data_IF_395360939982
#
_entry.id   IF_395360939982
#
_cell.length_a   1.000
_cell.length_b   1.000
_cell.length_c   1.000
_cell.angle_alpha   90.00
_cell.angle_beta   90.00
_cell.angle_gamma   90.00
#
_symmetry.space_group_name_H-M   'P 1'
#
loop_
_entity.id
_entity.type
_entity.pdbx_description
1 polymer ?
#
# COMPACT_ATOMS: atom_id res chain seq x y z
N UNK A 1 64.79 26.20 -30.20
CA UNK A 1 65.34 24.71 -30.85
C UNK A 1 65.23 23.70 -29.73
N UNK A 2 64.20 22.95 -30.19
CA UNK A 2 64.01 21.89 -29.56
C UNK A 2 64.99 20.69 -29.28
N UNK A 3 65.04 20.24 -28.38
CA UNK A 3 65.41 18.89 -28.22
C UNK A 3 64.52 17.32 -27.47
N UNK A 4 63.93 16.78 -28.06
CA UNK A 4 63.10 15.40 -27.41
C UNK A 4 64.16 14.58 -26.49
N UNK A 5 63.42 15.10 -25.15
CA UNK A 5 63.38 14.05 -24.08
C UNK A 5 62.34 13.34 -24.19
N UNK A 6 62.34 11.96 -24.48
CA UNK A 6 61.58 10.59 -24.51
C UNK A 6 61.88 9.72 -23.53
N UNK A 7 61.74 9.59 -22.58
CA UNK A 7 61.67 8.69 -21.25
C UNK A 7 60.50 8.20 -21.03
N UNK A 8 60.50 6.91 -21.40
CA UNK A 8 59.13 5.81 -21.05
C UNK A 8 59.71 5.38 -19.52
N UNK A 9 59.11 5.30 -18.70
CA UNK A 9 58.62 4.92 -17.63
C UNK A 9 57.55 4.25 -17.42
N UNK A 10 57.35 2.59 -17.10
CA UNK A 10 56.23 1.98 -17.19
C UNK A 10 54.70 2.11 -16.89
N UNK A 11 53.90 2.07 -16.88
CA UNK A 11 52.37 1.79 -16.61
C UNK A 11 52.22 1.14 -15.63
N UNK A 12 51.62 1.71 -14.40
CA UNK A 12 51.72 0.67 -12.84
C UNK A 12 50.71 -0.42 -13.26
N UNK A 13 50.58 -1.26 -13.36
CA UNK A 13 49.66 -2.28 -12.58
C UNK A 13 49.28 -2.18 -11.08
N UNK A 14 48.23 -0.87 -11.20
CA UNK A 14 47.25 -1.42 -9.84
C UNK A 14 46.53 -1.92 -9.73
N UNK A 15 46.81 -3.49 -9.95
CA UNK A 15 45.73 -4.21 -9.85
C UNK A 15 45.33 -4.34 -8.50
N UNK A 16 43.87 -3.55 -8.65
CA UNK A 16 42.82 -3.71 -7.37
C UNK A 16 42.16 -5.06 -7.25
N UNK A 17 42.45 -6.02 -6.27
CA UNK A 17 41.94 -7.06 -6.07
C UNK A 17 40.16 -7.18 -5.65
N UNK A 18 39.59 -7.01 -6.26
CA UNK A 18 37.91 -7.46 -5.67
C UNK A 18 38.15 -8.60 -4.78
N UNK A 19 37.83 -8.90 -3.44
CA UNK A 19 37.69 -9.76 -2.36
C UNK A 19 36.16 -9.59 -2.88
N UNK A 20 35.90 -10.38 -3.48
CA UNK A 20 34.04 -10.71 -3.08
C UNK A 20 34.11 -11.61 -1.47
N UNK A 21 33.23 -11.11 -0.94
CA UNK A 21 32.65 -11.58 0.35
C UNK A 21 31.66 -12.11 -0.08
N UNK A 22 31.67 -13.79 -0.49
CA UNK A 22 30.38 -14.53 0.29
C UNK A 22 29.53 -14.62 1.03
N UNK A 23 28.61 -14.03 1.49
CA UNK A 23 27.39 -13.44 2.13
C UNK A 23 26.41 -14.44 1.34
N UNK A 24 26.07 -15.65 2.52
CA UNK A 24 25.18 -17.16 2.49
C UNK A 24 23.91 -16.85 1.72
N UNK A 25 23.66 -17.58 1.02
CA UNK A 25 22.26 -17.54 0.33
C UNK A 25 21.02 -18.30 1.17
N UNK A 26 20.00 -17.80 1.64
CA UNK A 26 19.15 -18.52 1.91
C UNK A 26 18.48 -20.22 1.13
N UNK A 27 18.87 -20.78 2.29
CA UNK A 27 18.37 -22.58 1.51
C UNK A 27 17.08 -22.72 1.76
N UNK A 28 16.37 -22.96 0.89
CA UNK A 28 14.78 -23.22 0.69
C UNK A 28 15.09 -24.90 0.95
N UNK A 29 14.18 -25.28 2.32
CA UNK A 29 13.90 -26.20 2.51
C UNK A 29 12.70 -27.44 1.35
N UNK A 30 13.61 -28.17 1.04
CA UNK A 30 12.64 -29.65 0.34
C UNK A 30 11.88 -30.24 1.33
N UNK A 31 10.31 -30.75 0.96
CA UNK A 31 9.34 -31.15 1.41
C UNK A 31 9.80 -32.37 1.68
N UNK A 32 9.61 -32.61 3.06
CA UNK A 32 9.95 -34.44 3.97
C UNK A 32 9.73 -35.72 3.23
N UNK A 33 10.21 -36.11 2.28
CA UNK A 33 10.04 -37.60 1.41
C UNK A 33 9.72 -38.83 2.68
N UNK A 34 8.08 -39.51 2.94
CA UNK A 34 8.07 -40.30 3.95
C UNK A 34 8.50 -41.54 2.88
N UNK A 35 9.17 -42.15 3.99
CA UNK A 35 9.93 -43.82 3.47
C UNK A 35 8.85 -44.68 3.84
N UNK A 36 8.18 -45.67 2.90
CA UNK A 36 7.46 -46.69 3.55
C UNK A 36 8.34 -47.72 3.46
N UNK A 37 8.69 -48.50 4.96
CA UNK A 37 9.30 -49.89 5.22
C UNK A 37 8.64 -50.96 4.98
N UNK A 38 8.27 -51.81 4.11
CA UNK A 38 7.19 -53.18 4.75
C UNK A 38 8.36 -54.27 5.64
N UNK A 39 8.12 -54.20 6.50
CA UNK A 39 9.04 -55.37 7.38
C UNK A 39 7.83 -56.55 7.27
N UNK A 40 8.62 -57.93 6.77
CA UNK A 40 8.19 -58.96 6.87
C UNK A 40 9.55 -60.31 7.43
N UNK A 41 8.56 -60.54 8.89
CA UNK A 41 9.10 -61.75 8.91
C UNK A 41 8.09 -62.73 9.66
N UNK A 42 8.26 -63.87 9.94
CA UNK A 42 7.16 -65.00 10.23
C UNK A 42 7.68 -66.06 10.99
N UNK A 43 6.76 -66.31 11.61
CA UNK A 43 6.89 -67.96 12.10
C UNK A 43 5.80 -68.95 12.79
N UNK A 44 5.63 -69.93 12.05
CA UNK A 44 4.18 -70.46 12.21
C UNK A 44 3.96 -71.22 13.84
N UNK A 45 2.92 -71.49 14.63
CA UNK A 45 2.35 -72.52 14.92
C UNK A 45 1.09 -72.34 14.83
N UNK A 46 0.32 -74.08 14.78
CA UNK A 46 -0.90 -74.40 14.48
C UNK A 46 -1.97 -74.11 15.59
N UNK A 47 -3.17 -74.27 15.43
CA UNK A 47 -4.07 -75.33 15.24
C UNK A 47 -5.39 -74.60 14.61
N UNK A 48 -6.35 -75.72 14.29
CA UNK A 48 -7.70 -75.56 13.72
C UNK A 48 -8.79 -74.58 14.09
N UNK A 49 -9.43 -73.88 13.62
CA UNK A 49 -10.61 -73.64 12.88
C UNK A 49 -11.12 -72.66 12.03
N UNK A 50 -11.30 -73.76 10.77
CA UNK A 50 -12.68 -73.34 10.05
C UNK A 50 -13.04 -72.22 9.41
N UNK A 51 -12.90 -72.32 7.39
CA UNK A 51 -13.52 -71.38 6.65
C UNK A 51 -13.37 -69.57 6.98
N UNK A 52 -14.10 -69.01 5.54
CA UNK A 52 -13.45 -68.02 5.43
C UNK A 52 -12.53 -67.36 4.62
N UNK A 53 -11.75 -68.60 3.68
CA UNK A 53 -11.31 -68.25 2.84
C UNK A 53 -12.40 -67.84 1.64
N UNK A 54 -12.63 -66.45 1.27
CA UNK A 54 -12.66 -66.08 0.52
C UNK A 54 -13.74 -63.94 0.88
N UNK A 55 -12.90 -63.27 1.44
CA UNK A 55 -12.78 -61.71 1.52
C UNK A 55 -12.56 -61.20 1.96
N UNK A 56 -10.72 -61.74 1.34
CA UNK A 56 -9.40 -60.06 1.59
C UNK A 56 -9.36 -60.11 -0.06
N UNK A 57 -9.89 -58.72 -0.47
CA UNK A 57 -9.73 -57.89 -1.44
C UNK A 57 -10.60 -56.94 -1.53
N UNK A 58 -10.99 -56.11 -0.29
CA UNK A 58 -11.71 -54.88 -0.77
C UNK A 58 -12.03 -54.46 0.79
N UNK A 59 -11.03 -53.57 1.23
CA UNK A 59 -11.38 -52.34 2.22
C UNK A 59 -10.25 -51.31 2.32
N UNK A 60 -9.88 -50.57 1.46
CA UNK A 60 -9.56 -49.00 2.23
C UNK A 60 -9.56 -48.12 0.70
N UNK A 61 -10.81 -47.90 0.32
CA UNK A 61 -11.37 -46.98 -0.43
C UNK A 61 -12.48 -46.22 0.27
N UNK A 62 -12.61 -44.71 0.16
CA UNK A 62 -13.49 -43.83 1.31
C UNK A 62 -12.74 -43.95 2.73
N UNK A 63 -11.37 -42.76 2.86
CA UNK A 63 -11.29 -42.26 3.57
C UNK A 63 -10.15 -40.76 2.95
N UNK A 64 -10.40 -40.33 2.05
CA UNK A 64 -9.60 -39.59 1.07
C UNK A 64 -10.62 -38.35 1.12
N UNK A 65 -12.08 -37.96 1.74
CA UNK A 65 -12.70 -36.71 1.02
C UNK A 65 -13.14 -35.92 2.36
N UNK A 66 -12.12 -35.74 3.03
CA UNK A 66 -12.99 -34.85 4.31
C UNK A 66 -11.11 -33.69 4.77
N UNK A 67 -10.17 -33.28 3.58
CA UNK A 67 -8.92 -32.74 4.10
C UNK A 67 -8.98 -31.92 2.80
N UNK A 68 -9.84 -31.62 2.17
CA UNK A 68 -10.01 -30.10 1.44
C UNK A 68 -11.27 -29.23 1.28
N UNK A 69 -11.64 -28.75 2.27
CA UNK A 69 -12.49 -27.83 2.92
C UNK A 69 -12.55 -26.65 3.52
N UNK A 70 -11.23 -26.37 4.35
CA UNK A 70 -11.41 -25.51 5.76
C UNK A 70 -10.09 -24.92 5.48
N UNK A 71 -9.49 -25.03 3.97
CA UNK A 71 -8.32 -23.95 4.02
C UNK A 71 -9.19 -22.80 3.16
N UNK A 72 -10.03 -21.98 4.17
CA UNK A 72 -10.39 -20.70 3.56
C UNK A 72 -9.16 -20.24 3.81
N UNK A 73 -8.35 -19.64 2.21
CA UNK A 73 -7.49 -18.49 2.41
C UNK A 73 -7.99 -17.28 2.74
N UNK A 74 -7.81 -16.89 3.40
CA UNK A 74 -7.63 -15.64 3.52
C UNK A 74 -7.11 -14.96 2.54
N UNK A 75 -7.79 -14.33 1.65
CA UNK A 75 -7.03 -13.55 0.78
C UNK A 75 -6.51 -12.46 1.96
N UNK A 76 -5.64 -12.74 2.48
CA UNK A 76 -4.72 -11.93 3.22
C UNK A 76 -5.11 -10.03 2.26
N UNK A 77 -5.98 -9.41 2.15
CA UNK A 77 -5.88 -7.85 1.92
C UNK A 77 -4.76 -7.45 2.25
N UNK A 78 -3.69 -7.19 0.73
CA UNK A 78 -2.70 -6.23 0.98
C UNK A 78 -2.85 -5.48 1.57
N UNK A 79 -2.80 -5.17 2.68
CA UNK A 79 -2.71 -4.09 3.66
C UNK A 79 -1.49 -3.73 3.98
N UNK A 80 -1.25 -2.80 2.93
CA UNK A 80 0.40 -1.63 3.03
C UNK A 80 0.79 -1.63 4.44
N UNK A 81 1.55 -2.24 4.28
CA UNK A 81 2.43 -2.70 5.88
C UNK A 81 3.10 -0.79 6.57
N UNK A 82 2.45 0.08 6.92
CA UNK A 82 2.58 1.67 6.92
C UNK A 82 3.72 1.58 8.06
N UNK A 83 4.89 2.27 8.11
CA UNK A 83 5.56 2.67 8.99
C UNK A 83 4.96 2.74 10.43
N UNK A 84 5.75 2.41 11.78
CA UNK A 84 5.02 2.92 12.71
C UNK A 84 4.74 3.92 13.37
N UNK A 85 4.41 4.17 14.44
CA UNK A 85 3.22 5.55 14.41
C UNK A 85 5.03 6.64 15.02
N UNK A 86 4.49 7.85 14.32
CA UNK A 86 6.18 8.52 14.60
C UNK A 86 5.76 8.79 16.30
N UNK A 87 6.67 9.00 17.06
CA UNK A 87 7.01 9.35 18.63
C UNK A 87 7.31 10.64 18.54
N UNK A 88 7.33 11.89 17.46
CA UNK A 88 7.54 12.98 17.86
C UNK A 88 6.52 13.68 18.43
N UNK A 89 7.15 14.07 19.72
CA UNK A 89 5.81 15.36 20.21
C UNK A 89 4.90 16.75 19.28
N UNK A 90 6.24 16.91 18.54
CA UNK A 90 5.81 17.93 17.68
C UNK A 90 5.40 17.62 16.39
N UNK A 91 4.80 16.15 16.20
CA UNK A 91 4.59 15.65 14.64
C UNK A 91 3.29 16.33 13.95
N UNK A 92 2.08 17.08 15.00
CA UNK A 92 1.88 17.41 13.57
C UNK A 92 1.36 18.87 13.44
N UNK A 93 2.54 19.82 13.93
CA UNK A 93 2.82 20.61 13.99
C UNK A 93 3.64 21.14 12.32
N UNK A 94 4.64 19.78 12.02
CA UNK A 94 4.56 19.71 10.63
C UNK A 94 4.61 19.80 9.46
N UNK A 95 2.97 19.67 9.33
CA UNK A 95 2.51 20.00 8.41
C UNK A 95 2.47 21.64 7.70
N UNK A 96 3.03 22.50 8.62
CA UNK A 96 2.93 23.88 8.38
C UNK A 96 4.61 24.29 7.96
N UNK A 97 5.33 23.47 8.31
CA UNK A 97 6.71 24.18 8.87
C UNK A 97 7.69 23.44 7.00
N UNK A 98 8.27 24.00 6.27
CA UNK A 98 9.04 23.50 5.45
C UNK A 98 8.02 22.64 4.34
N UNK A 99 7.13 22.68 4.35
CA UNK A 99 6.51 21.79 3.36
C UNK A 99 5.66 22.65 2.33
N UNK A 100 6.85 24.06 1.87
CA UNK A 100 6.04 24.57 0.45
C UNK A 100 6.14 23.81 -1.02
N UNK A 101 5.67 24.17 -1.85
CA UNK A 101 5.79 23.34 -3.31
C UNK A 101 7.72 23.81 -3.93
N UNK A 102 8.12 25.12 -3.14
CA UNK A 102 9.58 24.90 -3.77
C UNK A 102 10.78 24.11 -2.98
N UNK A 103 9.70 23.33 -1.74
CA UNK A 103 10.73 23.08 -0.79
C UNK A 103 10.47 21.21 -0.80
N UNK A 104 9.45 20.93 -1.72
CA UNK A 104 8.42 19.71 -1.54
C UNK A 104 9.79 18.25 -2.20
N UNK A 105 10.23 17.44 -1.01
CA UNK A 105 10.92 16.31 -0.96
C UNK A 105 12.46 16.39 -1.02
N UNK A 106 13.12 17.81 -0.74
CA UNK A 106 14.52 17.67 -0.69
C UNK A 106 14.88 17.76 0.71
N UNK A 107 14.37 17.79 1.85
CA UNK A 107 14.65 18.83 2.88
C UNK A 107 14.44 17.08 4.07
N UNK A 108 13.60 16.13 4.03
CA UNK A 108 12.91 15.55 5.12
C UNK A 108 13.00 14.00 4.44
N UNK A 109 13.90 12.83 4.78
CA UNK A 109 14.03 11.90 4.13
C UNK A 109 13.08 10.50 5.33
N UNK A 110 12.25 11.40 5.61
CA UNK A 110 10.90 10.61 6.55
C UNK A 110 9.56 11.29 5.61
N UNK A 111 8.62 10.58 5.11
CA UNK A 111 7.01 10.65 5.33
C UNK A 111 6.85 11.49 6.45
N UNK A 112 5.78 12.55 6.81
CA UNK A 112 5.29 13.46 7.39
C UNK A 112 3.96 12.33 8.02
N UNK A 113 4.22 12.34 9.00
CA UNK A 113 3.30 11.45 9.64
C UNK A 113 2.24 12.46 10.09
N UNK A 114 0.91 12.79 9.71
CA UNK A 114 -0.18 12.92 10.40
C UNK A 114 -1.23 12.56 11.15
N UNK A 115 -1.19 11.11 11.22
CA UNK A 115 -2.29 10.31 11.55
C UNK A 115 -2.44 10.66 12.95
N UNK A 116 -4.17 11.06 13.20
CA UNK A 116 -5.22 11.54 14.13
C UNK A 116 -4.84 13.05 14.67
N UNK A 117 -3.88 13.41 14.07
CA UNK A 117 -3.93 14.59 14.64
C UNK A 117 -5.59 15.64 14.20
N UNK A 118 -5.36 16.71 14.83
CA UNK A 118 -6.39 17.55 14.43
C UNK A 118 -6.49 18.83 14.25
N UNK A 119 -6.87 19.27 12.73
CA UNK A 119 -6.70 20.75 12.37
C UNK A 119 -7.88 21.20 12.13
N UNK A 120 -9.30 20.32 13.00
CA UNK A 120 -10.95 21.48 12.67
C UNK A 120 -10.33 23.01 12.95
N UNK A 121 -9.48 23.47 13.88
CA UNK A 121 -9.89 25.19 14.48
C UNK A 121 -9.38 25.78 13.44
N UNK A 122 -9.85 26.90 13.24
CA UNK A 122 -10.16 27.91 12.47
C UNK A 122 -8.60 28.78 11.98
N UNK A 123 -7.49 27.92 12.14
CA UNK A 123 -6.12 28.33 12.06
C UNK A 123 -6.09 26.96 11.17
N UNK A 124 -6.16 26.19 10.35
CA UNK A 124 -5.67 25.28 10.00
C UNK A 124 -4.97 25.43 8.24
N UNK A 125 -4.84 26.84 8.38
CA UNK A 125 -3.95 27.25 6.71
C UNK A 125 -3.11 26.34 6.41
N UNK A 126 -3.38 25.16 5.78
CA UNK A 126 -2.75 24.15 4.85
C UNK A 126 -2.51 25.18 3.05
N UNK A 127 -2.28 26.28 2.86
CA UNK A 127 -3.21 26.79 1.95
C UNK A 127 -1.28 27.00 1.21
N UNK A 128 -1.36 25.83 -0.53
CA UNK A 128 -0.39 25.99 -1.05
C UNK A 128 0.86 25.08 -0.45
N UNK A 129 0.64 24.27 0.73
CA UNK A 129 1.32 23.11 1.19
C UNK A 129 1.79 22.36 0.23
N UNK A 130 2.77 21.25 0.13
CA UNK A 130 3.07 20.01 -0.35
C UNK A 130 3.00 19.01 1.00
N UNK A 131 1.96 18.25 0.81
CA UNK A 131 1.41 16.55 1.31
C UNK A 131 2.18 15.47 0.74
N UNK A 132 3.25 15.72 0.49
CA UNK A 132 3.65 14.57 -0.71
C UNK A 132 4.11 13.39 0.42
N UNK A 133 3.31 12.20 -0.16
CA UNK A 133 3.60 10.47 0.91
C UNK A 133 3.68 10.89 2.14
N UNK A 134 2.51 12.28 2.83
CA UNK A 134 1.98 12.11 4.33
C UNK A 134 0.78 11.42 4.53
N UNK A 135 1.07 10.69 5.97
CA UNK A 135 0.29 9.29 6.51
C UNK A 135 -0.67 10.14 7.07
N UNK A 136 -1.80 10.42 7.01
CA UNK A 136 -2.80 11.00 7.38
C UNK A 136 -4.28 10.53 7.90
N UNK A 137 -4.02 8.91 8.25
CA UNK A 137 -5.34 8.13 8.42
C UNK A 137 -5.68 8.55 10.23
N UNK A 138 -6.87 8.98 9.82
CA UNK A 138 -7.79 9.16 11.03
C UNK A 138 -7.74 10.65 11.55
N UNK A 139 -6.77 11.43 10.26
CA UNK A 139 -7.06 12.98 10.95
C UNK A 139 -8.03 13.91 10.59
N UNK A 140 -7.96 14.69 11.00
CA UNK A 140 -8.95 15.52 11.13
C UNK A 140 -8.78 17.20 10.86
N UNK A 141 -9.48 17.33 9.55
CA UNK A 141 -9.34 18.56 8.16
C UNK A 141 -10.41 19.36 8.30
N UNK A 142 -11.24 18.92 8.81
CA UNK A 142 -12.74 19.50 8.54
C UNK A 142 -12.13 21.42 8.61
N UNK A 143 -13.08 21.72 7.75
CA UNK A 143 -13.02 23.37 7.89
C UNK A 143 -11.92 23.86 7.29
N UNK A 144 -10.45 23.17 7.08
CA UNK A 144 -9.39 23.49 6.94
C UNK A 144 -9.20 24.15 5.32
N UNK A 145 -8.23 25.13 5.36
CA UNK A 145 -8.49 25.79 4.06
C UNK A 145 -6.79 25.07 3.24
N UNK A 146 -7.07 23.66 2.46
CA UNK A 146 -6.50 23.40 1.86
C UNK A 146 -6.15 23.54 0.36
N UNK A 147 -6.35 25.05 0.22
CA UNK A 147 -6.26 25.40 -1.50
C UNK A 147 -5.07 25.24 -2.00
N UNK A 148 -4.37 25.17 -3.64
CA UNK A 148 -3.21 25.01 -3.93
C UNK A 148 -2.37 24.01 -3.31
N UNK A 149 -3.47 23.03 -2.13
CA UNK A 149 -2.20 22.03 -1.77
C UNK A 149 -1.81 21.12 -2.75
N UNK A 150 -0.90 20.03 -2.90
CA UNK A 150 -0.35 19.40 -3.65
C UNK A 150 -0.49 18.11 -2.91
N UNK A 151 -1.21 16.77 -3.05
CA UNK A 151 -1.27 15.45 -2.20
C UNK A 151 -0.36 14.76 -3.15
N UNK A 152 1.03 14.05 -3.39
CA UNK A 152 1.16 13.01 -4.06
C UNK A 152 1.43 11.90 -3.27
N UNK A 153 0.84 10.62 -3.49
CA UNK A 153 0.74 9.71 -2.95
C UNK A 153 1.03 9.60 -1.25
N UNK A 154 -0.19 10.23 -0.68
CA UNK A 154 -0.67 10.56 0.53
C UNK A 154 -1.69 9.52 1.30
N UNK A 155 -1.69 9.33 2.03
CA UNK A 155 -2.68 8.22 2.78
C UNK A 155 -3.46 8.45 3.95
N UNK A 156 -5.04 9.15 3.19
CA UNK A 156 -5.76 9.31 3.89
C UNK A 156 -6.83 8.67 4.33
N UNK A 157 -6.53 7.78 4.64
CA UNK A 157 -7.64 6.30 4.71
C UNK A 157 -8.53 7.03 6.26
N UNK A 158 -9.81 6.67 6.04
CA UNK A 158 -10.14 6.97 7.13
C UNK A 158 -10.47 8.63 7.92
N UNK A 159 -9.84 9.50 7.24
CA UNK A 159 -9.36 10.99 8.00
C UNK A 159 -10.98 11.60 7.34
N UNK A 160 -10.91 12.83 8.39
CA UNK A 160 -12.30 13.41 7.85
C UNK A 160 -11.43 15.13 7.35
N UNK A 161 -11.92 15.50 6.31
CA UNK A 161 -12.11 16.55 5.69
C UNK A 161 -13.82 17.39 5.27
N UNK A 162 -14.23 17.27 6.39
CA UNK A 162 -15.16 18.02 6.65
C UNK A 162 -15.82 19.31 5.87
N UNK A 163 -16.43 19.72 4.67
CA UNK A 163 -15.70 21.10 4.73
C UNK A 163 -14.66 21.81 4.39
N UNK A 164 -13.70 20.81 3.81
CA UNK A 164 -12.52 21.32 3.21
C UNK A 164 -12.50 21.69 1.76
N UNK A 165 -11.42 22.75 2.12
CA UNK A 165 -11.67 23.56 0.69
C UNK A 165 -9.85 23.14 0.05
N UNK A 166 -10.56 22.51 -1.12
CA UNK A 166 -9.23 21.96 -2.27
C UNK A 166 -9.14 22.51 -3.52
N UNK A 167 -9.78 23.81 -3.62
CA UNK A 167 -9.83 25.15 -4.83
C UNK A 167 -8.24 24.85 -4.98
N UNK A 168 -8.11 24.59 -6.36
CA UNK A 168 -6.68 24.48 -7.34
C UNK A 168 -5.80 23.58 -6.39
N UNK A 169 -6.20 22.62 -6.00
CA UNK A 169 -5.30 21.43 -5.50
C UNK A 169 -4.93 20.56 -6.11
N UNK A 170 -3.84 19.67 -6.39
CA UNK A 170 -3.47 18.77 -6.82
C UNK A 170 -3.40 17.40 -6.28
N UNK A 171 -4.25 16.87 -6.21
CA UNK A 171 -4.44 15.36 -5.90
C UNK A 171 -3.75 14.43 -6.64
N UNK A 172 -2.76 13.61 -6.72
CA UNK A 172 -1.77 12.76 -7.16
C UNK A 172 -2.15 11.27 -6.48
N UNK A 173 -2.92 10.76 -6.90
CA UNK A 173 -2.46 8.79 -6.43
C UNK A 173 -2.96 8.81 -4.59
N UNK A 174 -3.65 9.52 -4.02
CA UNK A 174 -4.46 10.31 -2.70
C UNK A 174 -5.15 8.90 -2.52
N UNK A 175 -4.86 8.16 -1.47
CA UNK A 175 -6.01 6.93 -1.15
C UNK A 175 -6.92 7.94 0.14
N UNK A 176 -8.02 8.25 -0.44
CA UNK A 176 -9.19 8.41 0.35
C UNK A 176 -10.52 7.21 0.71
N UNK A 177 -9.74 6.05 0.84
CA UNK A 177 -10.71 4.64 1.19
C UNK A 177 -11.15 5.41 2.93
N UNK A 178 -12.87 5.17 2.89
CA UNK A 178 -13.18 5.43 3.84
C UNK A 178 -13.26 7.36 4.33
N UNK A 179 -13.05 7.86 3.93
CA UNK A 179 -12.59 9.43 4.60
C UNK A 179 -13.96 9.98 4.34
N UNK A 180 -14.02 11.14 5.05
CA UNK A 180 -15.54 11.43 5.22
C UNK A 180 -14.88 12.84 4.41
N UNK A 181 -15.64 13.46 3.24
CA UNK A 181 -15.21 14.47 2.31
C UNK A 181 -16.70 15.16 2.00
N UNK A 182 -17.40 15.05 3.25
CA UNK A 182 -18.87 15.92 2.90
C UNK A 182 -18.39 17.00 3.10
N UNK A 183 -19.51 18.06 1.73
CA UNK A 183 -19.18 19.13 1.68
C UNK A 183 -17.80 20.10 1.39
N UNK A 184 -16.58 18.83 0.73
CA UNK A 184 -15.65 19.27 0.09
C UNK A 184 -15.49 20.00 -0.63
N UNK A 185 -14.56 21.06 -1.04
CA UNK A 185 -14.47 21.72 -2.60
C UNK A 185 -13.21 21.64 -3.22
N UNK A 186 -13.89 20.86 -4.59
CA UNK A 186 -12.89 20.30 -5.35
C UNK A 186 -12.55 21.20 -6.31
N UNK A 187 -12.65 22.81 -6.22
CA UNK A 187 -13.17 23.69 -7.34
C UNK A 187 -11.84 24.01 -8.14
N UNK A 188 -11.47 23.55 -9.72
CA UNK A 188 -10.28 23.85 -10.45
C UNK A 188 -9.13 23.13 -9.81
N UNK A 189 -10.10 21.88 -9.40
CA UNK A 189 -8.75 20.42 -8.59
C UNK A 189 -8.16 19.66 -9.80
N UNK A 190 -7.56 19.19 -9.36
CA UNK A 190 -6.51 17.85 -10.25
C UNK A 190 -6.87 16.42 -9.95
N UNK A 191 -7.65 16.17 -10.02
CA UNK A 191 -8.10 14.44 -9.58
C UNK A 191 -7.35 13.14 -10.43
N UNK A 192 -6.16 12.94 -10.03
CA UNK A 192 -5.23 12.04 -10.81
C UNK A 192 -4.68 10.95 -10.05
N UNK A 193 -5.55 9.36 -10.28
CA UNK A 193 -5.14 7.76 -9.75
C UNK A 193 -5.40 7.64 -8.04
N UNK A 194 -6.51 9.15 -7.83
CA UNK A 194 -6.67 9.48 -6.25
C UNK A 194 -8.62 7.79 -6.41
N UNK A 195 -8.26 7.52 -4.87
CA UNK A 195 -9.06 6.65 -4.36
C UNK A 195 -10.10 6.81 -3.62
N UNK A 196 -11.16 6.75 -3.63
CA UNK A 196 -12.51 6.98 -3.45
C UNK A 196 -13.48 5.98 -2.23
N UNK A 197 -12.93 4.90 -2.48
CA UNK A 197 -13.64 3.88 -2.31
C UNK A 197 -14.35 3.45 -1.01
N UNK A 198 -15.76 3.86 -0.51
CA UNK A 198 -16.46 3.65 0.77
C UNK A 198 -16.25 4.98 1.28
N UNK A 199 -15.33 6.46 0.34
CA UNK A 199 -15.33 7.77 1.13
C UNK A 199 -17.29 8.24 1.38
N UNK A 200 -17.29 8.96 2.23
CA UNK A 200 -18.65 10.19 2.19
C UNK A 200 -17.96 11.43 1.29
N UNK A 201 -19.01 11.80 0.01
CA UNK A 201 -18.80 12.47 -0.70
C UNK A 201 -20.19 13.47 -1.03
N UNK A 202 -21.13 13.22 -0.43
CA UNK A 202 -22.53 13.91 0.23
C UNK A 202 -22.11 15.67 0.37
N UNK A 203 -22.32 16.34 -0.66
CA UNK A 203 -22.56 17.81 -0.80
C UNK A 203 -21.11 18.08 -1.56
N UNK A 204 -20.17 17.30 -1.50
CA UNK A 204 -18.82 17.82 -2.49
C UNK A 204 -19.19 18.39 -3.83
N UNK A 205 -18.44 19.33 -4.33
CA UNK A 205 -18.75 20.18 -5.32
C UNK A 205 -17.23 19.72 -6.36
N UNK A 206 -17.43 19.61 -7.38
CA UNK A 206 -16.32 19.12 -8.23
C UNK A 206 -16.22 20.30 -9.48
N UNK A 207 -16.90 21.53 -9.78
CA UNK A 207 -16.40 22.70 -10.64
C UNK A 207 -15.61 22.77 -11.22
N UNK A 208 -15.25 22.60 -12.59
CA UNK A 208 -13.82 22.66 -13.11
C UNK A 208 -13.11 21.54 -12.74
N UNK A 209 -13.28 20.41 -12.06
CA UNK A 209 -12.17 19.86 -11.80
C UNK A 209 -11.66 18.60 -12.49
N UNK A 210 -10.39 18.72 -13.03
CA UNK A 210 -9.66 17.65 -14.08
C UNK A 210 -9.25 16.68 -13.41
N UNK A 211 -10.55 15.59 -13.86
CA UNK A 211 -10.13 13.93 -13.95
C UNK A 211 -9.71 13.39 -15.01
N UNK A 212 -9.16 12.44 -14.76
CA UNK A 212 -9.28 11.36 -15.86
C UNK A 212 -10.14 10.26 -16.13
N UNK A 213 -10.21 9.80 -17.18
CA UNK A 213 -11.74 8.81 -17.53
C UNK A 213 -11.64 7.98 -16.70
N UNK A 214 -10.28 6.80 -16.44
CA UNK A 214 -10.50 5.62 -15.82
C UNK A 214 -11.06 6.02 -14.21
N UNK A 215 -10.65 6.98 -13.59
CA UNK A 215 -10.53 7.59 -11.98
C UNK A 215 -12.24 8.21 -12.00
N UNK A 216 -12.66 8.96 -12.86
CA UNK A 216 -13.90 9.28 -13.38
C UNK A 216 -14.95 7.99 -13.13
N UNK A 217 -14.76 6.47 -14.00
CA UNK A 217 -15.52 5.74 -14.01
C UNK A 217 -15.33 5.34 -12.11
N UNK A 218 -14.28 5.67 -11.60
CA UNK A 218 -14.37 4.64 -10.39
C UNK A 218 -15.35 5.59 -9.31
N UNK A 219 -14.84 7.06 -9.69
CA UNK A 219 -15.73 8.24 -8.44
C UNK A 219 -17.56 7.93 -8.55
N UNK A 220 -17.79 7.36 -9.97
CA UNK A 220 -19.03 7.77 -10.37
C UNK A 220 -19.51 6.35 -10.05
N UNK A 221 -19.18 5.45 -9.31
CA UNK A 221 -19.59 4.24 -8.40
C UNK A 221 -19.86 4.71 -7.16
N UNK A 222 -19.35 5.70 -6.40
CA UNK A 222 -19.69 6.13 -5.53
C UNK A 222 -20.89 6.85 -5.34
N UNK A 223 -21.54 5.76 -4.37
CA UNK A 223 -23.55 6.73 -4.29
C UNK A 223 -24.02 7.49 -2.86
N UNK A 224 -22.60 8.17 -2.50
CA UNK A 224 -22.73 9.65 -1.11
C UNK A 224 -22.90 10.82 -2.23
N UNK A 225 -22.20 10.38 -3.80
CA UNK A 225 -22.46 11.73 -4.50
C UNK A 225 -23.95 12.11 -4.90
N UNK A 226 -24.01 13.77 -4.64
CA UNK A 226 -25.54 13.70 -5.04
C UNK A 226 -25.61 13.85 -6.86
N UNK A 227 -26.82 14.44 -7.25
CA UNK A 227 -27.43 14.46 -8.71
C UNK A 227 -26.51 15.63 -9.15
N UNK A 228 -26.66 16.62 -8.97
CA UNK A 228 -25.48 17.88 -8.88
C UNK A 228 -24.03 17.69 -9.42
N UNK A 229 -23.51 17.00 -8.46
CA UNK A 229 -22.17 17.11 -8.22
C UNK A 229 -21.98 15.39 -9.49
N UNK A 230 -22.38 14.13 -9.62
CA UNK A 230 -22.86 13.25 -10.44
C UNK A 230 -22.71 14.55 -11.76
N UNK A 231 -23.65 15.12 -11.96
CA UNK A 231 -23.19 16.05 -13.33
C UNK A 231 -22.58 16.63 -13.66
N UNK A 232 -22.13 17.30 -12.78
CA UNK A 232 -20.41 18.17 -12.74
C UNK A 232 -19.50 17.40 -12.92
N UNK A 233 -19.63 15.82 -12.53
CA UNK A 233 -18.67 15.26 -13.38
C UNK A 233 -18.61 14.50 -14.30
N UNK A 234 -19.84 14.36 -15.15
CA UNK A 234 -20.54 14.35 -16.38
C UNK A 234 -20.48 12.57 -16.08
N UNK A 235 -20.78 11.98 -14.88
CA UNK A 235 -21.53 10.32 -14.65
C UNK A 235 -22.50 10.02 -15.37
N UNK A 236 -22.53 8.86 -16.18
CA UNK A 236 -23.67 8.35 -16.98
C UNK A 236 -23.69 6.82 -16.60
#
# INVERSE_FOLDING_TARGET
MAALLSSAIPLSRNGVSLQFSHTKRPQFHSPTRVFCSASRDGHETKEELSQWKQAKNVACGILAVWAVTTAASPVIAAGQRLPPLSTDPKRCEVAFVGNTIGQANGVYDKAIDLRFCDYTNEKSNLKGKSLAAALMSGAKFDGADMSEVVMSKAYAAGASFKGTDFTNAVLDRVNFEKANLQGALFVNSVLSGSTFNEANLDGAVFEDTIIGYIDLQKICRNTSINDEGRAALGCR
#
